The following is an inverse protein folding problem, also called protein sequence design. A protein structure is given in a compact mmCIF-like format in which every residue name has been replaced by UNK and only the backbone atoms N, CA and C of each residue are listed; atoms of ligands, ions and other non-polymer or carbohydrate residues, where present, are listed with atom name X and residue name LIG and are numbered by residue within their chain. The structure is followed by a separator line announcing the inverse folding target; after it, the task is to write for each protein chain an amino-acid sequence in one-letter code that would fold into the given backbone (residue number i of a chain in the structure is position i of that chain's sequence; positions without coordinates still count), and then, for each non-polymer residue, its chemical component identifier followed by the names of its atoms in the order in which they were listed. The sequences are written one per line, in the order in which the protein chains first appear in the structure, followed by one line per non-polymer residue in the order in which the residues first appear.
data_IF_999890266140
#
_entry.id   IF_999890266140
#
_cell.length_a   1.000
_cell.length_b   1.000
_cell.length_c   1.000
_cell.angle_alpha   90.00
_cell.angle_beta   90.00
_cell.angle_gamma   90.00
#
_symmetry.space_group_name_H-M   'P 1'
#
loop_
_entity.id
_entity.type
_entity.pdbx_description
1 polymer ?
#
# COMPACT_ATOMS: atom_id res chain seq x y z
N UNK A 1 -14.58 -6.41 16.47
CA UNK A 1 -13.72 -6.38 15.68
C UNK A 1 -13.30 -4.73 15.22
N UNK A 2 -12.26 -3.72 15.78
CA UNK A 2 -12.30 -2.39 15.22
C UNK A 2 -10.67 -2.25 15.18
N UNK A 3 -10.09 -1.30 14.34
CA UNK A 3 -8.68 -0.39 14.00
C UNK A 3 -8.08 0.22 15.46
N UNK A 4 -7.06 -0.04 15.94
CA UNK A 4 -6.14 0.74 16.46
C UNK A 4 -5.72 2.22 16.02
N UNK A 5 -5.43 2.45 14.26
CA UNK A 5 -4.91 3.31 13.75
C UNK A 5 -5.55 3.47 12.54
N UNK A 6 -5.70 4.80 12.28
CA UNK A 6 -5.88 5.85 10.77
C UNK A 6 -7.25 6.46 11.16
N UNK A 7 -7.77 6.92 10.08
CA UNK A 7 -9.25 7.83 10.14
C UNK A 7 -10.42 7.00 10.73
N UNK A 8 -10.30 5.49 11.16
CA UNK A 8 -11.42 4.78 11.24
C UNK A 8 -11.18 4.06 12.62
N UNK A 9 -10.07 4.90 12.84
CA UNK A 9 -9.73 4.02 14.75
C UNK A 9 -10.45 4.34 15.56
N UNK A 10 -10.98 3.01 16.33
CA UNK A 10 -11.84 3.05 17.18
C UNK A 10 -11.20 2.76 19.12
N UNK A 11 -9.95 3.48 18.99
CA UNK A 11 -9.21 3.92 20.59
C UNK A 11 -10.35 4.31 21.23
N UNK A 12 -10.99 5.57 20.60
CA UNK A 12 -11.52 6.42 21.69
C UNK A 12 -12.76 6.02 22.05
N UNK A 13 -13.41 5.11 21.56
CA UNK A 13 -14.84 4.35 21.66
C UNK A 13 -14.68 2.45 22.45
N UNK A 14 -13.38 2.46 22.57
CA UNK A 14 -12.92 1.16 22.90
C UNK A 14 -13.62 0.80 24.33
N UNK A 15 -13.12 1.51 25.37
CA UNK A 15 -14.15 1.22 26.55
C UNK A 15 -15.75 1.17 26.40
N UNK A 16 -16.77 1.99 25.77
CA UNK A 16 -17.86 1.35 25.37
C UNK A 16 -18.12 0.72 25.13
N UNK A 17 -17.38 0.05 23.64
CA UNK A 17 -17.55 -0.89 22.87
C UNK A 17 -17.42 -2.49 23.84
N UNK A 18 -16.37 -2.43 24.72
CA UNK A 18 -15.99 -3.20 25.75
C UNK A 18 -17.00 -3.64 26.72
N UNK A 19 -17.53 -2.42 27.17
CA UNK A 19 -18.92 -2.86 28.10
C UNK A 19 -20.20 -3.70 26.85
N UNK A 20 -19.84 -3.67 25.90
CA UNK A 20 -21.56 -3.94 24.79
C UNK A 20 -20.98 -5.97 25.03
N UNK A 21 -19.73 -6.05 24.38
CA UNK A 21 -19.19 -7.14 24.01
C UNK A 21 -17.97 -7.37 24.20
N UNK A 22 -17.19 -8.43 24.26
CA UNK A 22 -16.16 -8.65 23.75
C UNK A 22 -15.22 -8.04 22.28
N UNK A 23 -14.27 -6.96 22.59
CA UNK A 23 -13.48 -5.58 21.90
C UNK A 23 -12.21 -6.02 21.66
N UNK A 24 -11.47 -6.37 20.58
CA UNK A 24 -10.40 -6.10 20.07
C UNK A 24 -9.92 -5.44 19.12
N UNK A 25 -8.86 -4.45 19.35
CA UNK A 25 -8.73 -3.68 17.91
C UNK A 25 -7.34 -4.23 17.43
N UNK A 26 -7.15 -4.02 15.88
CA UNK A 26 -6.07 -4.53 15.49
C UNK A 26 -5.82 -3.42 14.58
N UNK A 27 -4.07 -3.35 14.34
CA UNK A 27 -3.20 -2.14 13.37
C UNK A 27 -3.60 -2.92 12.11
N UNK A 28 -4.35 -2.57 11.46
CA UNK A 28 -4.06 -2.62 9.67
C UNK A 28 -3.07 -2.18 9.01
N UNK A 29 -2.65 -0.59 9.23
CA UNK A 29 -1.78 0.42 8.58
C UNK A 29 -0.45 -0.22 7.89
N UNK A 30 0.54 -1.50 9.09
CA UNK A 30 1.45 -2.08 8.34
C UNK A 30 1.57 -3.30 8.88
N UNK A 31 0.34 -3.90 8.87
CA UNK A 31 0.21 -5.72 8.84
C UNK A 31 -0.69 -5.78 7.47
N UNK A 32 0.48 -6.65 6.83
CA UNK A 32 -0.36 -7.38 5.92
C UNK A 32 -1.31 -8.19 6.16
N UNK A 33 -2.34 -8.23 5.46
CA UNK A 33 -3.68 -9.35 5.24
C UNK A 33 -3.53 -10.41 5.83
N UNK A 34 -2.18 -10.68 5.26
CA UNK A 34 -1.73 -12.66 5.94
C UNK A 34 -1.53 -12.70 7.33
N UNK A 35 -0.84 -11.78 8.01
CA UNK A 35 -0.34 -10.91 9.33
C UNK A 35 -1.76 -10.81 9.90
N UNK A 36 -2.99 -9.87 9.53
CA UNK A 36 -3.97 -9.96 10.20
C UNK A 36 -4.85 -11.25 10.29
N UNK A 37 -4.89 -12.22 8.92
CA UNK A 37 -5.75 -12.74 8.98
C UNK A 37 -4.79 -14.62 9.75
N UNK A 38 -3.55 -13.95 9.90
CA UNK A 38 -2.81 -14.58 11.27
C UNK A 38 -3.55 -14.64 12.83
N UNK A 39 -3.59 -13.64 12.91
CA UNK A 39 -3.83 -12.65 14.57
C UNK A 39 -5.70 -13.32 14.72
N UNK A 40 -6.39 -12.79 13.53
CA UNK A 40 -7.98 -13.38 13.63
C UNK A 40 -8.01 -14.08 13.94
N UNK A 41 -7.33 -15.27 13.12
CA UNK A 41 -7.30 -17.05 13.07
C UNK A 41 -6.81 -17.04 14.59
N UNK A 42 -6.12 -17.18 15.22
CA UNK A 42 -5.59 -17.22 16.62
C UNK A 42 -6.86 -16.62 17.53
N UNK A 43 -7.20 -15.82 17.71
CA UNK A 43 -8.10 -14.99 18.65
C UNK A 43 -8.95 -15.38 18.08
N UNK A 44 -9.54 -15.93 17.26
CA UNK A 44 -10.75 -17.05 16.72
C UNK A 44 -10.85 -18.28 16.88
N UNK A 45 -9.77 -19.18 17.51
CA UNK A 45 -9.61 -20.46 17.73
C UNK A 45 -9.81 -20.97 16.02
N UNK A 46 -9.17 -20.58 15.04
CA UNK A 46 -9.62 -20.55 13.38
C UNK A 46 -8.00 -21.14 12.53
N UNK A 47 -6.94 -20.53 13.37
CA UNK A 47 -5.31 -20.85 12.97
C UNK A 47 -5.25 -21.69 11.89
N UNK A 48 -5.88 -23.56 11.84
CA UNK A 48 -5.72 -24.01 11.05
C UNK A 48 -6.35 -23.52 9.73
N UNK A 49 -7.73 -22.53 9.87
CA UNK A 49 -8.40 -22.36 8.42
C UNK A 49 -7.47 -21.06 8.06
N UNK A 50 -7.10 -19.98 8.99
CA UNK A 50 -5.96 -18.79 8.53
C UNK A 50 -4.61 -19.41 8.13
N UNK A 51 -3.91 -20.68 8.41
CA UNK A 51 -2.92 -20.91 7.83
C UNK A 51 -3.21 -21.63 5.83
N UNK A 52 -4.15 -22.52 5.93
CA UNK A 52 -4.83 -22.99 4.64
C UNK A 52 -5.09 -21.83 3.69
N UNK A 53 -5.34 -20.65 4.24
CA UNK A 53 -6.28 -19.57 3.11
C UNK A 53 -4.91 -18.92 2.53
N UNK A 54 -3.42 -18.58 3.59
CA UNK A 54 -2.26 -17.93 3.83
C UNK A 54 -1.93 -18.55 1.90
N UNK A 55 -1.61 -20.07 2.44
CA UNK A 55 -0.87 -20.67 1.69
C UNK A 55 -1.65 -21.33 0.25
N UNK A 56 -2.75 -21.25 0.05
CA UNK A 56 -3.21 -20.68 -0.96
C UNK A 56 -2.98 -19.96 -2.00
N UNK A 57 -3.25 -18.82 -1.39
CA UNK A 57 -2.72 -17.11 -1.47
C UNK A 57 -1.16 -17.26 -1.98
N UNK A 58 -0.41 -18.00 -1.36
CA UNK A 58 1.18 -17.66 -1.69
C UNK A 58 0.94 -18.74 -2.35
N UNK A 59 0.54 -19.78 -2.63
CA UNK A 59 1.21 -20.69 -3.81
C UNK A 59 0.55 -19.89 -5.23
N UNK A 60 -1.01 -19.47 -5.23
CA UNK A 60 -1.39 -19.04 -6.37
C UNK A 60 -0.38 -17.29 -7.00
N UNK A 61 0.43 -16.27 -6.02
CA UNK A 61 0.84 -15.52 -6.24
C UNK A 61 2.19 -16.22 -7.26
N UNK A 62 2.94 -17.03 -6.28
CA UNK A 62 4.23 -17.79 -6.58
C UNK A 62 4.02 -17.79 -8.44
N UNK A 63 2.95 -18.60 -8.64
CA UNK A 63 2.44 -18.68 -9.92
C UNK A 63 2.51 -17.95 -10.98
N UNK A 64 1.54 -16.82 -10.37
CA UNK A 64 1.07 -15.44 -11.13
C UNK A 64 2.27 -14.94 -11.55
N UNK A 65 3.45 -14.67 -10.48
CA UNK A 65 4.61 -13.90 -10.71
C UNK A 65 5.69 -14.43 -11.81
N UNK A 66 5.55 -15.89 -12.29
CA UNK A 66 5.66 -15.94 -13.45
C UNK A 66 5.46 -15.63 -14.76
N UNK A 67 4.57 -14.83 -14.76
CA UNK A 67 3.48 -14.03 -15.91
C UNK A 67 3.68 -13.05 -15.57
N UNK A 68 4.32 -11.94 -14.65
CA UNK A 68 4.36 -10.64 -14.92
C UNK A 68 5.72 -10.30 -15.25
N UNK A 69 5.63 -9.31 -16.20
CA UNK A 69 6.74 -8.56 -16.75
C UNK A 69 7.10 -7.43 -15.83
N UNK A 70 8.07 -7.48 -15.34
CA UNK A 70 8.53 -6.30 -14.14
C UNK A 70 9.24 -5.49 -14.89
N UNK A 71 8.62 -3.87 -14.37
CA UNK A 71 9.45 -2.93 -15.49
C UNK A 71 10.41 -2.73 -14.55
N UNK A 72 11.30 -1.39 -15.54
CA UNK A 72 12.38 -1.21 -14.76
C UNK A 72 12.12 -0.58 -13.56
N UNK A 73 13.41 -1.12 -12.44
CA UNK A 73 13.36 -1.22 -11.28
C UNK A 73 14.38 0.05 -10.21
N UNK A 74 14.05 0.54 -9.09
CA UNK A 74 13.02 0.10 -8.13
C UNK A 74 11.55 1.21 -8.37
N UNK A 75 10.83 0.66 -8.09
CA UNK A 75 9.51 1.06 -8.10
C UNK A 75 9.16 1.54 -6.50
N UNK A 76 8.05 2.40 -6.54
CA UNK A 76 7.46 3.51 -5.30
C UNK A 76 5.94 3.51 -5.78
N UNK A 77 4.64 3.13 -4.55
CA UNK A 77 3.34 3.02 -4.70
C UNK A 77 3.21 4.52 -3.69
N UNK A 78 2.24 5.27 -4.50
CA UNK A 78 1.79 6.47 -4.59
C UNK A 78 0.37 7.11 -4.75
N UNK A 79 -0.14 7.60 -3.99
CA UNK A 79 -1.72 7.92 -4.02
C UNK A 79 -1.12 9.71 -4.36
N UNK A 80 -2.22 10.36 -5.69
CA UNK A 80 -1.64 11.60 -6.06
C UNK A 80 -2.81 12.75 -5.41
N UNK A 81 -2.12 13.58 -4.98
CA UNK A 81 -3.06 14.16 -4.17
C UNK A 81 -3.48 15.99 -5.24
N UNK A 82 -2.59 16.04 -6.11
CA UNK A 82 -2.89 17.21 -6.56
C UNK A 82 -1.97 18.03 -6.30
N UNK A 83 -2.08 19.09 -5.99
CA UNK A 83 -1.62 20.45 -5.60
C UNK A 83 -1.24 19.84 -3.89
N UNK A 84 -1.83 19.36 -3.43
CA UNK A 84 -1.05 18.89 -1.91
C UNK A 84 0.13 17.75 -2.03
N UNK A 85 0.38 17.29 -3.36
CA UNK A 85 1.54 16.16 -3.39
C UNK A 85 1.39 15.07 -3.39
N UNK A 86 1.60 14.11 -2.98
CA UNK A 86 1.43 13.16 -2.50
C UNK A 86 1.72 12.09 -1.29
N UNK A 87 0.87 11.16 -1.04
CA UNK A 87 1.18 10.12 -0.07
C UNK A 87 2.10 8.85 -0.82
N UNK A 88 3.22 8.89 -0.70
CA UNK A 88 3.82 8.16 -0.67
C UNK A 88 3.83 6.27 0.08
N UNK A 89 3.79 5.07 -0.32
CA UNK A 89 3.60 3.97 0.61
C UNK A 89 5.13 3.85 0.74
N UNK A 90 5.27 3.21 2.05
CA UNK A 90 6.84 3.11 2.98
C UNK A 90 6.68 1.53 2.41
N UNK A 91 7.90 1.17 2.48
CA UNK A 91 8.73 -0.50 1.89
C UNK A 91 7.85 -1.41 3.25
N UNK A 92 7.59 -1.11 4.33
CA UNK A 92 6.58 -1.84 5.38
C UNK A 92 5.20 -2.06 4.81
N UNK A 93 4.69 -1.54 4.24
CA UNK A 93 3.21 -1.73 4.22
C UNK A 93 2.96 -2.73 3.32
N UNK A 94 1.48 -3.20 3.38
CA UNK A 94 0.93 -4.41 2.55
C UNK A 94 1.16 -4.29 1.11
N UNK A 95 1.09 -2.76 0.43
CA UNK A 95 1.18 -2.73 -0.92
C UNK A 95 2.76 -2.88 -1.29
N UNK A 96 3.54 -2.67 -0.66
CA UNK A 96 5.05 -2.59 -0.99
C UNK A 96 5.46 -4.15 -1.39
N UNK A 97 5.11 -5.15 -0.40
CA UNK A 97 4.98 -6.21 0.10
C UNK A 97 4.24 -7.26 -0.30
N UNK A 98 3.22 -6.29 -1.40
CA UNK A 98 2.55 -7.42 -2.63
C UNK A 98 3.20 -7.41 -4.06
N UNK A 99 4.01 -6.22 -4.05
CA UNK A 99 4.88 -6.15 -5.30
C UNK A 99 6.15 -6.86 -4.99
N UNK A 100 6.74 -7.20 -3.92
CA UNK A 100 7.86 -7.46 -3.52
C UNK A 100 7.45 -9.14 -3.99
N UNK A 101 6.44 -9.75 -3.53
CA UNK A 101 6.09 -10.61 -3.38
C UNK A 101 6.16 -11.63 -4.69
N UNK A 102 5.82 -10.48 -5.79
CA UNK A 102 5.51 -10.76 -7.45
C UNK A 102 7.29 -9.96 -8.25
N UNK A 103 8.21 -9.93 -7.66
CA UNK A 103 9.40 -10.10 -8.15
C UNK A 103 9.93 -8.71 -7.88
N UNK A 104 9.41 -7.47 -7.78
CA UNK A 104 9.55 -5.91 -8.00
C UNK A 104 10.64 -5.78 -6.63
N UNK A 105 11.52 -4.86 -6.89
CA UNK A 105 12.33 -3.78 -5.80
C UNK A 105 11.87 -2.82 -5.49
N UNK A 106 11.43 -2.49 -4.00
CA UNK A 106 10.89 -1.17 -3.44
C UNK A 106 11.97 -0.52 -3.31
N UNK A 107 11.40 0.89 -3.28
CA UNK A 107 12.17 2.18 -2.69
C UNK A 107 11.34 2.95 -2.35
N UNK A 108 11.39 3.69 -0.92
CA UNK A 108 10.65 4.78 -0.41
C UNK A 108 11.14 5.49 -0.99
N UNK A 109 9.99 6.79 -0.99
CA UNK A 109 10.28 8.61 -1.08
C UNK A 109 11.74 8.76 0.06
N UNK A 110 12.27 9.37 -0.08
CA UNK A 110 13.67 10.39 0.32
C UNK A 110 13.08 10.79 1.54
N UNK A 111 13.20 9.90 2.68
CA UNK A 111 13.45 10.87 3.93
C UNK A 111 13.74 12.16 4.13
N UNK A 112 14.65 13.19 3.74
CA UNK A 112 15.10 14.41 3.47
C UNK A 112 13.75 15.49 2.80
N UNK A 113 12.83 14.86 1.87
CA UNK A 113 11.61 15.79 1.22
C UNK A 113 10.52 15.25 1.38
N UNK A 114 10.29 13.97 2.57
CA UNK A 114 9.20 13.43 2.83
C UNK A 114 9.22 13.94 4.54
N UNK A 115 7.83 13.45 4.91
CA UNK A 115 7.39 13.36 6.48
C UNK A 115 6.52 11.64 6.63
N UNK A 116 7.27 10.97 7.65
CA UNK A 116 6.57 9.72 7.79
C UNK A 116 6.17 9.44 9.01
N UNK A 117 5.07 9.39 9.53
CA UNK A 117 4.24 9.47 10.77
C UNK A 117 4.46 7.88 11.22
N UNK A 118 4.85 7.53 11.95
CA UNK A 118 5.60 6.34 12.96
C UNK A 118 4.11 5.37 12.75
N UNK A 119 3.66 4.04 11.69
CA UNK A 119 2.87 3.19 12.05
C UNK A 119 1.57 4.14 10.71
N UNK A 120 1.73 4.86 10.25
CA UNK A 120 0.33 5.05 9.02
C UNK A 120 0.91 4.63 8.00
N UNK A 121 1.88 3.91 7.30
CA UNK A 121 2.16 3.40 6.84
C UNK A 121 2.35 4.14 5.10
N UNK A 122 2.35 5.35 5.38
CA UNK A 122 3.10 6.43 4.35
C UNK A 122 3.30 7.95 4.71
N UNK A 123 4.67 8.24 3.89
CA UNK A 123 5.39 9.39 4.02
C UNK A 123 4.18 10.67 2.94
N UNK A 124 4.12 11.67 3.81
CA UNK A 124 3.64 13.14 3.41
C UNK A 124 4.64 13.58 2.30
N UNK A 125 4.51 13.49 1.02
CA UNK A 125 5.77 14.73 0.19
C UNK A 125 4.68 15.62 -0.43
N UNK A 126 4.96 17.13 -0.15
CA UNK A 126 4.55 18.09 -0.62
C UNK A 126 4.82 18.49 -2.22
N UNK A 127 4.26 19.03 -2.85
CA UNK A 127 4.22 19.17 -4.36
C UNK A 127 5.08 19.81 -4.85
N UNK A 128 5.97 20.62 -4.32
CA UNK A 128 7.73 20.76 -4.37
C UNK A 128 8.19 20.22 -4.38
N UNK A 129 8.31 19.23 -3.65
CA UNK A 129 9.19 17.66 -3.23
C UNK A 129 9.46 17.05 -3.72
N UNK A 130 7.97 16.54 -4.68
CA UNK A 130 7.80 15.15 -5.20
C UNK A 130 8.97 15.03 -6.39
N UNK A 131 9.42 15.85 -6.98
CA UNK A 131 10.33 15.64 -8.10
C UNK A 131 11.59 15.05 -6.96
N UNK A 132 12.58 15.82 -5.76
CA UNK A 132 13.72 15.01 -4.73
C UNK A 132 13.34 14.12 -4.28
N UNK A 133 11.70 13.89 -3.70
CA UNK A 133 11.53 12.44 -3.09
C UNK A 133 11.08 11.16 -3.78
N UNK A 134 10.83 11.20 -4.83
CA UNK A 134 10.47 10.43 -5.68
C UNK A 134 11.63 9.94 -6.99
N UNK A 135 12.97 10.68 -6.89
CA UNK A 135 13.76 10.51 -7.95
C UNK A 135 14.45 9.23 -8.24
N UNK A 136 14.26 8.33 -7.45
CA UNK A 136 14.94 7.09 -6.98
C UNK A 136 13.92 6.48 -7.65
N UNK A 137 12.67 6.45 -7.99
CA UNK A 137 11.79 5.43 -8.34
C UNK A 137 12.01 5.35 -9.75
N UNK A 138 12.38 4.24 -10.87
CA UNK A 138 12.50 4.17 -12.05
C UNK A 138 11.12 3.67 -12.33
N UNK A 139 10.26 3.32 -11.75
CA UNK A 139 8.84 2.96 -12.17
C UNK A 139 7.91 3.36 -10.63
N UNK A 140 6.28 3.87 -11.18
CA UNK A 140 5.69 4.71 -10.43
C UNK A 140 4.12 3.80 -10.64
N UNK A 141 4.28 3.41 -9.73
CA UNK A 141 2.37 2.83 -9.36
C UNK A 141 1.54 3.69 -8.54
N UNK A 142 0.49 4.16 -9.23
CA UNK A 142 -0.27 5.19 -8.72
C UNK A 142 -1.75 4.24 -8.28
N UNK A 143 -2.08 4.43 -7.10
CA UNK A 143 -3.45 3.96 -6.65
C UNK A 143 -4.46 5.31 -6.46
N UNK A 144 -5.29 4.82 -7.59
CA UNK A 144 -6.36 5.89 -7.82
C UNK A 144 -7.58 6.28 -7.10
N UNK A 145 -7.25 6.63 -5.63
CA UNK A 145 -8.32 7.15 -4.70
C UNK A 145 -9.55 8.14 -5.28
N UNK A 146 -9.20 8.75 -6.28
CA UNK A 146 -9.82 9.66 -6.38
C UNK A 146 -10.39 9.09 -8.06
N UNK A 147 -10.18 8.29 -8.63
CA UNK A 147 -10.57 7.68 -10.06
C UNK A 147 -9.30 7.90 -10.82
N UNK A 148 -9.24 6.98 -12.08
CA UNK A 148 -8.32 6.35 -12.80
C UNK A 148 -7.31 7.56 -13.82
N UNK A 149 -8.18 8.72 -13.64
CA UNK A 149 -7.66 9.95 -13.66
C UNK A 149 -6.88 10.92 -12.94
N UNK A 150 -6.75 10.22 -12.22
CA UNK A 150 -5.44 10.98 -11.02
C UNK A 150 -3.91 10.06 -11.59
N UNK A 151 -3.79 8.88 -12.38
CA UNK A 151 -3.11 8.32 -12.73
C UNK A 151 -1.99 9.55 -13.95
N UNK A 152 -3.21 9.56 -15.12
CA UNK A 152 -2.85 10.67 -16.52
C UNK A 152 -2.56 11.74 -15.81
N UNK A 153 -3.42 12.52 -14.80
CA UNK A 153 -2.67 13.94 -13.74
C UNK A 153 -1.47 13.85 -13.30
N UNK A 154 -1.32 12.97 -12.66
CA UNK A 154 0.04 13.21 -12.12
C UNK A 154 1.38 12.62 -13.42
N UNK A 155 0.78 11.66 -14.08
CA UNK A 155 2.08 11.38 -15.14
C UNK A 155 2.23 13.03 -16.17
N UNK A 156 1.16 13.63 -16.03
CA UNK A 156 1.18 15.52 -16.91
C UNK A 156 1.23 16.64 -15.90
N UNK A 157 1.53 15.95 -14.71
CA UNK A 157 2.17 16.88 -14.07
C UNK A 157 3.75 17.39 -14.04
N UNK A 158 3.50 18.87 -14.56
CA UNK A 158 5.05 19.46 -14.52
C UNK A 158 5.84 19.70 -13.81
N UNK A 159 5.64 19.13 -12.94
CA UNK A 159 6.47 19.43 -11.22
C UNK A 159 7.19 18.07 -11.44
N UNK A 160 6.63 16.70 -11.69
CA UNK A 160 7.22 15.39 -11.89
C UNK A 160 7.75 15.03 -13.53
N UNK A 161 7.65 16.16 -14.22
CA UNK A 161 8.08 15.50 -15.85
C UNK A 161 9.03 15.42 -15.95
N UNK A 162 10.09 15.65 -15.05
CA UNK A 162 11.90 14.90 -15.31
C UNK A 162 12.22 13.63 -14.64
N UNK A 163 10.78 13.35 -13.62
CA UNK A 163 11.30 12.18 -13.19
C UNK A 163 11.54 11.16 -14.12
N UNK A 164 12.90 10.19 -14.10
CA UNK A 164 12.82 8.66 -14.51
C UNK A 164 11.62 7.78 -14.81
N UNK A 165 10.93 7.39 -14.29
CA UNK A 165 9.46 7.20 -13.96
C UNK A 165 8.72 7.78 -15.35
N UNK A 166 8.09 9.38 -15.45
CA UNK A 166 7.31 9.78 -16.08
C UNK A 166 8.33 9.77 -17.93
N UNK A 167 9.33 10.54 -17.54
CA UNK A 167 10.22 10.52 -18.95
C UNK A 167 10.10 9.20 -19.75
N UNK A 168 9.94 8.37 -18.81
CA UNK A 168 10.10 6.26 -19.44
C UNK A 168 8.67 6.11 -19.63
N UNK A 169 7.18 7.06 -19.65
CA UNK A 169 6.17 6.34 -19.38
C UNK A 169 6.07 4.90 -18.41
N UNK A 170 6.42 5.32 -17.70
CA UNK A 170 6.48 4.10 -16.58
C UNK A 170 5.68 4.61 -15.41
N UNK A 171 4.63 5.06 -15.14
CA UNK A 171 3.55 5.73 -14.35
C UNK A 171 2.52 4.35 -14.57
N UNK A 172 2.12 3.50 -13.15
CA UNK A 172 1.22 2.79 -13.91
C UNK A 172 0.37 2.68 -12.90
N UNK A 173 -1.25 2.75 -13.16
CA UNK A 173 -2.22 1.81 -12.64
C UNK A 173 -2.33 0.91 -11.70
N UNK A 174 -1.88 1.41 -10.09
CA UNK A 174 -2.26 0.04 -9.46
C UNK A 174 -3.72 -0.38 -9.10
N UNK A 175 -4.94 -0.12 -9.88
CA UNK A 175 -6.07 -0.29 -9.15
C UNK A 175 -6.59 0.52 -8.06
N UNK A 176 -7.88 1.40 -7.80
CA UNK A 176 -8.32 1.59 -6.60
C UNK A 176 -8.35 0.62 -5.22
N UNK A 177 -8.54 -0.80 -5.82
CA UNK A 177 -8.81 -1.77 -4.92
C UNK A 177 -7.21 -2.01 -4.21
N UNK A 178 -6.83 -1.70 -4.86
CA UNK A 178 -5.14 -1.50 -3.80
C UNK A 178 -5.01 -0.88 -2.65
N UNK A 179 -5.71 0.29 -2.70
CA UNK A 179 -5.57 0.80 -1.89
C UNK A 179 -5.89 0.41 0.06
N UNK A 180 -6.82 -0.44 -0.19
CA UNK A 180 -6.69 -1.53 1.44
C UNK A 180 -6.49 -3.15 1.13
N UNK A 181 -5.60 -3.60 1.01
CA UNK A 181 -5.51 -4.72 0.85
C UNK A 181 -5.63 -6.21 1.61
N UNK A 182 -7.06 -6.59 1.01
CA UNK A 182 -7.51 -8.18 1.60
C UNK A 182 -7.06 -8.97 1.02
N UNK A 183 -6.85 -10.41 0.87
CA UNK A 183 -7.16 -11.54 0.24
C UNK A 183 -7.90 -11.31 -1.42
N UNK A 184 -9.00 -10.84 -1.25
CA UNK A 184 -9.50 -10.33 -2.48
C UNK A 184 -9.19 -9.23 -3.29
N UNK A 185 -9.01 -8.21 -3.12
CA UNK A 185 -7.96 -6.76 -3.74
C UNK A 185 -6.70 -7.15 -3.87
N UNK A 186 -5.71 -8.03 -3.48
CA UNK A 186 -4.44 -8.11 -3.31
C UNK A 186 -4.48 -9.49 -4.90
N UNK A 187 -5.36 -10.53 -4.79
CA UNK A 187 -5.30 -10.86 -6.45
C UNK A 187 -6.31 -10.14 -7.10
N UNK A 188 -6.92 -9.57 -7.13
CA UNK A 188 -7.34 -8.13 -8.19
C UNK A 188 -6.28 -7.48 -8.48
N UNK A 189 -5.04 -7.25 -7.87
CA UNK A 189 -4.15 -6.49 -8.06
C UNK A 189 -2.65 -7.00 -8.44
N UNK A 190 -2.80 -8.10 -8.40
CA UNK A 190 -1.73 -8.89 -9.26
C UNK A 190 -2.06 -9.76 -10.27
#
# INVERSE_FOLDING_TARGET
IGSSNGGDSSLESYAQLSEIAPTILLNYGTMTWQQLTTELGSILGRDAAATSVIAEYDAWVAEQAKAITVPEQPVTVLVYLGADGVWAYTSDTPQAKLLESVGFQYADAKAEFSTTTPGAGTSVVSAENMPAALAGAQSLFVVPISGDAAVTAFASDALVSTLPAVTGNRVFNLGSQSFRLDYYSAKATV
#
